data_IF_747609114092
#
_entry.id   IF_747609114092
#
_cell.length_a   1.000
_cell.length_b   1.000
_cell.length_c   1.000
_cell.angle_alpha   90.00
_cell.angle_beta   90.00
_cell.angle_gamma   90.00
#
_symmetry.space_group_name_H-M   'P 1'
#
loop_
_entity.id
_entity.type
_entity.pdbx_description
1 polymer ?
#
# COMPACT_ATOMS: atom_id res chain seq x y z
N UNK A 1 35.50 15.52 14.40
CA UNK A 1 34.79 14.33 14.53
C UNK A 1 33.48 14.52 14.59
N UNK A 2 32.89 14.88 15.78
CA UNK A 2 31.34 14.40 16.03
C UNK A 2 30.71 15.47 15.34
N UNK A 3 30.79 16.98 14.63
CA UNK A 3 30.24 17.86 13.74
C UNK A 3 30.54 16.96 12.42
N UNK A 4 31.61 16.88 11.73
CA UNK A 4 31.22 16.37 10.56
C UNK A 4 30.52 14.41 10.34
N UNK A 5 29.90 14.08 11.23
CA UNK A 5 29.37 12.93 11.56
C UNK A 5 28.20 13.13 11.23
N UNK A 6 27.51 14.50 12.42
CA UNK A 6 25.93 15.07 12.17
C UNK A 6 25.75 15.84 10.66
N UNK A 7 26.93 16.25 10.24
CA UNK A 7 26.72 17.06 8.34
C UNK A 7 26.50 15.81 7.26
N UNK A 8 27.46 14.71 7.77
CA UNK A 8 26.98 13.68 7.12
C UNK A 8 25.89 13.15 7.02
N UNK A 9 25.44 12.93 8.37
CA UNK A 9 23.87 12.59 8.18
C UNK A 9 23.06 13.42 8.37
N UNK A 10 22.87 14.64 8.09
CA UNK A 10 21.82 15.66 7.83
C UNK A 10 21.78 15.78 6.05
N UNK A 11 23.18 15.62 5.35
CA UNK A 11 23.28 15.79 3.99
C UNK A 11 22.38 14.22 3.83
N UNK A 12 22.47 13.49 4.22
CA UNK A 12 22.16 11.70 3.86
C UNK A 12 20.66 12.21 4.23
N UNK A 13 20.16 12.88 4.79
CA UNK A 13 18.50 12.75 5.01
C UNK A 13 17.59 13.45 4.14
N UNK A 14 18.47 14.74 3.49
CA UNK A 14 18.04 15.82 2.44
C UNK A 14 18.09 14.79 0.87
N UNK A 15 19.05 14.17 0.76
CA UNK A 15 18.74 12.77 -0.58
C UNK A 15 17.69 12.31 -0.33
N UNK A 16 16.99 11.95 0.89
CA UNK A 16 15.69 10.95 0.97
C UNK A 16 14.78 11.18 0.93
N UNK A 17 14.62 12.20 0.50
CA UNK A 17 12.95 13.37 -0.10
C UNK A 17 12.75 12.65 -1.05
N UNK A 18 11.65 12.08 -1.71
CA UNK A 18 11.10 12.15 -2.75
C UNK A 18 9.55 12.90 -2.37
N UNK A 19 8.94 12.96 -4.14
CA UNK A 19 7.68 13.68 -4.04
C UNK A 19 6.64 12.40 -4.76
N UNK A 20 5.70 12.66 -4.24
CA UNK A 20 4.59 11.76 -4.69
C UNK A 20 3.78 11.72 -5.58
N UNK A 21 2.95 11.57 -6.44
CA UNK A 21 2.06 11.90 -7.56
C UNK A 21 1.18 13.00 -7.09
N UNK A 22 0.76 13.14 -5.86
CA UNK A 22 0.28 14.73 -5.86
C UNK A 22 1.12 15.73 -4.83
N UNK A 23 2.25 15.46 -5.02
CA UNK A 23 3.07 16.45 -5.06
C UNK A 23 3.77 16.56 -3.37
N UNK A 24 3.13 15.42 -2.47
CA UNK A 24 3.58 15.30 -1.24
C UNK A 24 4.78 14.80 -0.90
N UNK A 25 5.48 15.34 0.10
CA UNK A 25 7.18 14.49 0.31
C UNK A 25 7.50 13.35 1.11
N UNK A 26 8.04 12.66 0.57
CA UNK A 26 7.96 11.47 0.83
C UNK A 26 9.36 10.76 1.71
N UNK A 27 9.63 10.39 2.70
CA UNK A 27 11.04 9.66 3.11
C UNK A 27 11.04 8.23 2.24
N UNK A 28 11.67 8.41 1.56
CA UNK A 28 12.42 7.28 0.59
C UNK A 28 13.93 6.93 0.73
N UNK A 29 14.47 6.39 1.93
CA UNK A 29 15.54 5.26 2.25
C UNK A 29 15.45 3.86 1.88
N UNK A 30 14.17 3.26 1.74
CA UNK A 30 14.42 2.21 0.54
C UNK A 30 13.44 2.49 -0.80
N UNK A 31 14.17 2.13 -2.10
CA UNK A 31 13.94 2.56 -3.25
C UNK A 31 12.44 1.30 -3.95
N UNK A 32 12.63 2.33 -4.54
CA UNK A 32 10.92 1.46 -5.32
C UNK A 32 11.62 0.12 -5.82
N UNK A 33 12.36 0.00 -6.34
CA UNK A 33 12.80 -1.19 -7.00
C UNK A 33 12.99 -2.45 -5.65
N UNK A 34 13.44 -1.97 -5.04
CA UNK A 34 13.70 -3.29 -3.58
C UNK A 34 12.37 -3.09 -2.81
N UNK A 35 11.55 -2.28 -2.76
CA UNK A 35 10.36 -2.31 -2.37
C UNK A 35 9.66 -3.02 -3.31
N UNK A 36 9.38 -3.49 -4.64
CA UNK A 36 9.32 -4.01 -6.02
C UNK A 36 9.84 -5.74 -5.49
N UNK A 37 11.10 -5.64 -5.09
CA UNK A 37 11.36 -7.02 -5.53
C UNK A 37 10.79 -7.80 -3.96
N UNK A 38 10.68 -7.33 -3.30
CA UNK A 38 10.30 -7.26 -1.90
C UNK A 38 8.88 -7.91 -1.67
N UNK A 39 8.42 -7.13 -2.17
CA UNK A 39 6.75 -7.60 -2.48
C UNK A 39 6.34 -8.48 -3.62
N UNK A 40 7.47 -8.91 -4.52
CA UNK A 40 7.14 -10.09 -5.30
C UNK A 40 7.42 -11.41 -4.61
N UNK A 41 8.29 -11.43 -3.72
CA UNK A 41 8.48 -12.42 -2.76
C UNK A 41 6.93 -12.92 -1.64
N UNK A 42 6.99 -11.62 -1.21
CA UNK A 42 5.61 -11.94 -0.31
C UNK A 42 4.69 -12.22 -0.85
N UNK A 43 4.17 -12.03 -2.29
CA UNK A 43 2.84 -12.15 -2.96
C UNK A 43 3.51 -13.64 -3.73
N UNK A 44 4.19 -14.32 -3.44
CA UNK A 44 4.76 -15.53 -4.23
C UNK A 44 3.97 -16.46 -2.31
N UNK A 45 5.04 -15.91 -1.75
CA UNK A 45 4.72 -16.66 -0.54
C UNK A 45 3.48 -16.14 0.21
N UNK A 46 2.57 -15.53 -0.14
CA UNK A 46 1.41 -15.52 0.49
C UNK A 46 0.03 -16.32 -0.98
N UNK A 47 0.58 -16.36 -1.41
CA UNK A 47 -0.53 -17.37 -2.43
C UNK A 47 -0.01 -18.85 -2.45
N UNK A 48 1.18 -19.01 -2.38
CA UNK A 48 1.50 -20.07 -2.54
C UNK A 48 0.50 -21.68 -1.85
N UNK A 49 0.66 -21.01 -0.18
CA UNK A 49 -0.42 -22.43 0.44
C UNK A 49 -2.07 -22.68 0.02
N UNK A 50 -2.24 -20.42 -0.08
CA UNK A 50 -3.54 -20.90 -1.13
C UNK A 50 -3.76 -21.62 -2.65
N UNK A 51 -3.08 -21.52 -3.07
CA UNK A 51 -2.88 -22.30 -4.64
C UNK A 51 -2.91 -23.44 -4.44
N UNK A 52 -1.89 -24.17 -3.09
CA UNK A 52 -2.00 -25.36 -3.01
C UNK A 52 -3.49 -25.77 -2.59
N UNK A 53 -4.26 -24.93 -1.63
CA UNK A 53 -5.54 -25.57 -1.34
C UNK A 53 -6.68 -25.63 -2.48
N UNK A 54 -6.33 -24.67 -3.70
CA UNK A 54 -7.34 -24.64 -4.62
C UNK A 54 -8.10 -23.58 -4.45
N UNK A 55 -7.38 -22.19 -3.84
CA UNK A 55 -8.77 -21.03 -3.66
C UNK A 55 -8.06 -19.92 -4.37
N UNK A 56 -7.02 -19.78 -5.31
CA UNK A 56 -6.92 -19.14 -5.91
C UNK A 56 -7.47 -18.86 -7.33
N UNK A 57 -8.13 -18.03 -7.66
CA UNK A 57 -8.53 -18.00 -9.25
C UNK A 57 -9.74 -19.40 -9.73
N UNK A 58 -10.56 -19.82 -8.49
CA UNK A 58 -11.14 -20.93 -8.59
C UNK A 58 -12.81 -20.85 -9.47
N UNK A 59 -13.00 -19.47 -9.17
CA UNK A 59 -14.56 -18.98 -9.79
C UNK A 59 -13.95 -18.51 -11.45
N UNK A 60 -13.38 -18.93 -12.64
CA UNK A 60 -13.35 -17.83 -13.71
C UNK A 60 -14.14 -17.39 -14.24
N UNK A 61 -15.72 -16.93 -13.88
CA UNK A 61 -16.61 -15.90 -13.91
C UNK A 61 -16.49 -14.33 -12.77
N UNK A 62 -16.16 -15.36 -11.44
CA UNK A 62 -15.58 -13.42 -11.03
C UNK A 62 -14.08 -13.27 -11.59
N UNK A 63 -12.76 -14.09 -11.59
CA UNK A 63 -12.23 -14.09 -12.07
C UNK A 63 -11.89 -12.85 -13.04
N UNK A 64 -12.92 -13.34 -14.35
CA UNK A 64 -12.83 -12.49 -15.63
C UNK A 64 -13.91 -11.15 -14.88
N UNK A 65 -14.58 -10.89 -14.19
CA UNK A 65 -15.57 -9.58 -13.53
C UNK A 65 -13.86 -8.87 -13.23
N UNK A 66 -13.18 -9.49 -12.09
CA UNK A 66 -12.34 -9.07 -11.15
C UNK A 66 -11.16 -8.25 -12.31
N UNK A 67 -10.54 -9.14 -13.68
CA UNK A 67 -9.80 -8.69 -14.41
C UNK A 67 -9.91 -7.61 -15.06
N UNK A 68 -11.07 -8.02 -15.73
CA UNK A 68 -11.95 -6.59 -16.55
C UNK A 68 -11.64 -5.29 -16.05
N UNK A 69 -12.34 -4.81 -14.74
CA UNK A 69 -13.12 -4.30 -14.04
C UNK A 69 -10.89 -3.52 -13.51
N UNK A 70 -9.94 -4.36 -13.22
CA UNK A 70 -8.63 -3.94 -12.70
C UNK A 70 -7.96 -3.52 -13.75
N UNK A 71 -7.99 -4.64 -15.53
CA UNK A 71 -7.54 -3.91 -16.20
C UNK A 71 -7.59 -2.30 -16.55
N UNK A 72 -8.82 -1.76 -16.97
CA UNK A 72 -9.25 -0.58 -16.88
C UNK A 72 -8.33 0.50 -16.28
N UNK A 73 -8.40 -0.21 -14.84
CA UNK A 73 -7.45 0.67 -13.70
C UNK A 73 -6.31 0.96 -14.51
N UNK A 74 -5.97 -0.25 -14.31
CA UNK A 74 -4.22 -0.49 -14.75
C UNK A 74 -4.32 0.46 -16.06
N UNK A 75 -4.70 0.45 -16.83
CA UNK A 75 -4.48 1.34 -18.50
C UNK A 75 -4.84 3.07 -18.16
N UNK A 76 -5.34 3.46 -16.86
CA UNK A 76 -5.17 4.55 -16.51
C UNK A 76 -4.19 4.88 -15.48
N UNK A 77 -3.76 3.93 -14.77
CA UNK A 77 -2.59 3.94 -14.05
C UNK A 77 -1.20 4.08 -14.39
N UNK A 78 -1.03 3.70 -15.71
CA UNK A 78 -0.41 3.42 -16.38
C UNK A 78 0.09 4.93 -17.53
N UNK A 79 -1.30 5.73 -17.81
CA UNK A 79 -1.24 7.00 -18.32
C UNK A 79 -0.97 8.13 -17.16
N UNK A 80 -1.27 7.54 -15.85
CA UNK A 80 -1.03 8.86 -14.90
C UNK A 80 0.59 8.36 -14.28
N UNK A 81 0.93 7.43 -14.39
CA UNK A 81 2.34 7.04 -14.34
C UNK A 81 3.01 6.18 -15.47
N UNK A 82 3.51 6.63 -16.37
CA UNK A 82 4.22 5.95 -17.63
C UNK A 82 5.08 5.12 -17.13
N UNK A 83 6.16 5.41 -16.04
CA UNK A 83 7.18 3.92 -15.61
C UNK A 83 6.59 2.78 -15.24
N UNK A 84 5.30 2.92 -14.77
CA UNK A 84 4.81 1.98 -14.19
C UNK A 84 4.50 0.52 -15.06
N UNK A 85 4.46 0.67 -16.61
CA UNK A 85 4.27 0.42 -17.91
C UNK A 85 5.49 -1.27 -17.81
N UNK A 86 6.08 -0.84 -16.80
CA UNK A 86 7.05 -2.43 -17.14
C UNK A 86 6.67 -3.10 -16.05
N UNK A 87 5.84 -3.04 -15.20
CA UNK A 87 5.60 -3.16 -13.92
C UNK A 87 4.98 -4.40 -13.95
N UNK A 88 5.27 -6.07 -13.92
CA UNK A 88 4.48 -6.69 -13.96
C UNK A 88 2.81 -6.94 -13.19
N UNK A 89 2.30 -6.11 -13.84
CA UNK A 89 0.63 -6.06 -13.30
C UNK A 89 0.08 -7.91 -13.14
N UNK A 90 -0.65 -7.87 -11.97
CA UNK A 90 -1.88 -8.96 -12.10
C UNK A 90 -2.61 -9.06 -10.87
N UNK A 91 -3.37 -9.57 -11.11
CA UNK A 91 -4.38 -9.40 -9.94
C UNK A 91 -4.95 -11.18 -9.83
N UNK A 92 -4.98 -11.35 -8.48
CA UNK A 92 -5.87 -13.01 -8.04
C UNK A 92 -7.09 -12.64 -7.54
N UNK A 93 -8.11 -13.29 -7.25
CA UNK A 93 -9.21 -13.83 -6.49
C UNK A 93 -8.77 -14.69 -5.72
N UNK A 94 -8.92 -14.41 -4.32
CA UNK A 94 -8.60 -15.63 -2.96
C UNK A 94 -9.94 -15.93 -2.85
N UNK A 95 -10.74 -16.66 -2.99
CA UNK A 95 -11.71 -17.51 -2.64
C UNK A 95 -11.49 -17.62 -0.85
N UNK A 96 -11.95 -16.93 -0.48
CA UNK A 96 -12.34 -16.83 1.12
C UNK A 96 -13.24 -16.15 1.83
N UNK A 97 -14.37 -16.42 1.96
CA UNK A 97 -15.54 -15.64 1.91
C UNK A 97 -15.92 -14.71 3.53
N UNK A 98 -15.05 -15.17 4.54
CA UNK A 98 -15.09 -14.47 5.88
C UNK A 98 -13.77 -13.49 5.87
N UNK A 99 -12.99 -13.04 4.59
CA UNK A 99 -12.16 -12.19 4.97
C UNK A 99 -13.02 -11.18 3.63
N UNK A 100 -13.05 -9.65 4.56
CA UNK A 100 -13.23 -8.78 3.79
C UNK A 100 -12.06 -7.86 3.20
N UNK A 101 -11.05 -7.95 2.06
CA UNK A 101 -10.19 -7.60 2.10
C UNK A 101 -9.58 -7.13 1.04
N UNK A 102 -9.13 -6.34 0.22
CA UNK A 102 -8.30 -6.32 -1.22
C UNK A 102 -6.69 -5.91 -0.72
N UNK A 103 -5.65 -5.92 -1.44
CA UNK A 103 -4.75 -5.45 -1.47
C UNK A 103 -3.79 -5.03 -2.81
N UNK A 104 -2.88 -3.99 -3.24
CA UNK A 104 -2.23 -4.03 -4.07
C UNK A 104 -0.41 -3.77 -3.61
N UNK A 105 0.63 -4.50 -3.34
CA UNK A 105 1.57 -4.45 -3.28
C UNK A 105 2.54 -3.69 -4.44
N UNK A 106 3.96 -3.14 -3.84
CA UNK A 106 4.80 -2.53 -5.21
C UNK A 106 5.06 -3.59 -6.25
N UNK A 107 4.69 -3.06 -7.50
CA UNK A 107 4.95 -3.38 -8.90
C UNK A 107 3.98 -4.42 -9.16
N UNK A 108 2.82 -3.95 -8.56
CA UNK A 108 1.66 -3.71 -9.08
C UNK A 108 0.18 -5.44 -8.72
N UNK A 109 1.40 -6.18 -7.62
CA UNK A 109 1.38 -7.07 -7.49
C UNK A 109 -0.81 -7.09 -6.88
N UNK A 110 -1.73 -7.71 -7.01
CA UNK A 110 -2.68 -7.42 -6.93
C UNK A 110 -3.69 -9.20 -6.11
N UNK A 111 -4.22 -8.78 -5.28
CA UNK A 111 -5.48 -9.97 -4.45
C UNK A 111 -6.91 -9.09 -4.40
N UNK A 112 -7.86 -9.50 -4.07
CA UNK A 112 -9.11 -9.69 -3.68
C UNK A 112 -9.62 -10.68 -2.91
N UNK A 113 -10.51 -10.61 -1.86
CA UNK A 113 -10.94 -11.49 -1.36
C UNK A 113 -12.11 -11.96 -2.09
N UNK A 114 -13.23 -13.16 -1.99
CA UNK A 114 -14.50 -13.48 -2.26
C UNK A 114 -15.67 -12.73 -1.27
N UNK A 115 -15.07 -12.19 0.16
CA UNK A 115 -15.59 -11.97 0.96
C UNK A 115 -16.20 -10.68 0.74
N UNK A 116 -14.97 -9.84 0.45
CA UNK A 116 -15.66 -8.26 -0.08
C UNK A 116 -16.40 -8.02 -1.20
N UNK A 117 -16.32 -9.04 -2.02
CA UNK A 117 -17.31 -9.05 -3.16
C UNK A 117 -18.65 -9.10 -2.46
N UNK A 118 -18.47 -10.14 -2.13
CA UNK A 118 -20.07 -11.25 -1.34
C UNK A 118 -20.85 -10.58 -0.38
N UNK A 119 -19.83 -10.10 1.18
CA UNK A 119 -20.40 -9.78 2.12
C UNK A 119 -20.97 -8.36 1.70
N UNK A 120 -20.34 -7.51 0.69
CA UNK A 120 -20.94 -6.01 0.64
C UNK A 120 -21.94 -5.85 -0.70
N UNK A 121 -22.12 -7.19 -1.39
CA UNK A 121 -22.92 -7.10 -2.36
C UNK A 121 -22.07 -6.46 -3.15
N UNK A 122 -21.01 -6.52 -3.74
CA UNK A 122 -20.10 -5.05 -4.45
C UNK A 122 -20.43 -4.93 -5.73
N UNK A 123 -20.91 -4.13 -6.17
CA UNK A 123 -21.33 -3.17 -7.91
C UNK A 123 -19.83 -3.40 -7.77
N UNK A 124 -19.63 -3.61 -9.56
CA UNK A 124 -18.01 -3.24 -10.61
C UNK A 124 -17.99 -1.78 -10.18
N UNK A 125 -18.43 -0.85 -9.71
CA UNK A 125 -18.23 0.56 -9.70
C UNK A 125 -17.70 0.01 -8.20
N UNK A 126 -18.40 0.02 -7.24
CA UNK A 126 -17.41 -0.49 -5.27
C UNK A 126 -16.27 -1.34 -5.84
N UNK A 127 -15.96 -2.04 -6.66
CA UNK A 127 -15.13 -2.89 -6.62
C UNK A 127 -13.92 -2.27 -7.62
N UNK A 128 -14.33 -1.28 -8.20
CA UNK A 128 -12.90 -0.44 -8.78
C UNK A 128 -13.06 0.97 -7.84
N UNK A 129 -13.62 1.14 -7.16
CA UNK A 129 -12.72 2.02 -5.96
C UNK A 129 -12.34 1.33 -5.30
N UNK A 130 -12.28 0.26 -4.17
CA UNK A 130 -11.28 -0.28 -3.92
C UNK A 130 -10.25 -0.47 -4.92
N UNK A 131 -10.09 -1.46 -5.96
CA UNK A 131 -8.97 -1.81 -6.68
C UNK A 131 -8.24 -0.38 -6.84
N UNK A 132 -8.57 0.71 -7.05
CA UNK A 132 -8.27 2.03 -7.51
C UNK A 132 -7.97 2.41 -6.45
N UNK A 133 -8.10 2.81 -4.94
CA UNK A 133 -7.58 2.53 -3.63
C UNK A 133 -6.12 2.13 -3.45
N UNK A 134 -6.76 0.59 -3.42
CA UNK A 134 -4.77 -0.23 -3.21
C UNK A 134 -3.78 -0.19 -4.54
N UNK A 135 -4.27 0.64 -5.64
CA UNK A 135 -3.94 0.44 -7.09
C UNK A 135 -2.86 2.03 -6.59
N UNK A 136 -3.67 3.08 -5.86
CA UNK A 136 -2.91 4.46 -5.97
C UNK A 136 -2.21 4.14 -4.61
N UNK A 137 -2.06 3.14 -3.50
CA UNK A 137 -0.94 3.27 -2.78
C UNK A 137 0.31 2.79 -3.26
N UNK A 138 0.28 2.01 -4.39
CA UNK A 138 1.26 1.58 -5.67
C UNK A 138 1.80 2.39 -6.01
N UNK A 139 0.99 3.58 -6.89
CA UNK A 139 1.53 4.08 -7.34
C UNK A 139 2.17 5.64 -6.75
N UNK A 140 1.95 5.49 -5.76
CA UNK A 140 2.36 6.96 -4.56
C UNK A 140 3.57 6.24 -3.95
N UNK A 141 3.98 5.00 -4.22
CA UNK A 141 5.07 3.99 -3.43
C UNK A 141 4.86 4.40 -2.04
N UNK A 142 3.58 4.15 -1.52
CA UNK A 142 3.50 4.18 -0.09
C UNK A 142 3.74 2.99 0.75
N UNK A 143 3.86 1.54 0.18
CA UNK A 143 5.11 0.86 0.76
C UNK A 143 6.64 1.11 1.19
N UNK A 144 6.96 1.66 0.20
CA UNK A 144 8.51 2.03 -0.05
C UNK A 144 8.62 3.09 1.28
N UNK A 145 7.63 4.01 1.12
CA UNK A 145 7.86 5.20 2.18
C UNK A 145 7.58 4.53 3.94
N UNK A 146 6.23 3.21 3.96
CA UNK A 146 6.02 2.53 5.06
C UNK A 146 7.60 2.26 5.85
N UNK A 147 8.27 1.27 4.87
CA UNK A 147 9.37 0.50 5.03
C UNK A 147 10.49 1.39 5.10
N UNK A 148 10.87 2.51 4.54
CA UNK A 148 11.75 3.76 4.90
C UNK A 148 11.48 4.42 6.60
N UNK A 149 9.91 4.32 6.77
CA UNK A 149 10.13 5.21 8.12
C UNK A 149 9.94 4.33 9.01
N UNK A 150 9.20 3.18 8.76
CA UNK A 150 10.16 1.71 9.80
C UNK A 150 11.57 1.72 10.23
N UNK A 151 12.64 1.74 9.43
CA UNK A 151 13.75 1.63 8.85
C UNK A 151 14.41 2.85 10.09
N UNK A 152 13.84 3.99 9.54
CA UNK A 152 14.25 5.36 9.98
C UNK A 152 13.95 5.28 11.26
N UNK A 153 12.82 5.04 12.17
CA UNK A 153 12.35 4.54 13.33
C UNK A 153 13.09 3.69 14.16
N UNK A 154 13.55 2.36 13.34
CA UNK A 154 14.00 1.33 14.48
C UNK A 154 15.52 2.31 14.62
N UNK A 155 15.99 2.38 13.44
CA UNK A 155 17.76 3.22 13.96
C UNK A 155 17.40 4.55 14.92
N UNK A 156 16.37 5.07 15.43
CA UNK A 156 16.60 6.19 16.33
C UNK A 156 16.23 5.39 17.38
N UNK A 157 15.33 4.41 17.51
CA UNK A 157 15.26 3.51 18.96
C UNK A 157 16.47 2.80 19.70
N UNK A 158 16.88 2.39 18.36
CA UNK A 158 18.13 1.78 19.11
C UNK A 158 19.15 2.57 19.38
N UNK A 159 19.62 3.99 18.78
CA UNK A 159 20.23 4.56 19.49
C UNK A 159 19.97 5.99 20.72
N UNK A 160 18.83 6.07 20.85
CA UNK A 160 18.02 6.00 22.23
C UNK A 160 18.26 5.69 23.20
N UNK A 161 18.41 3.82 23.12
CA UNK A 161 18.73 3.00 23.77
C UNK A 161 20.52 2.80 24.05
N UNK A 162 21.40 2.79 23.27
CA UNK A 162 22.55 2.75 23.23
C UNK A 162 23.12 4.34 24.07
N UNK A 163 22.81 5.58 24.39
CA UNK A 163 22.75 7.06 24.92
C UNK A 163 22.09 6.81 26.50
N UNK A 164 21.39 6.08 26.89
CA UNK A 164 20.49 5.18 27.89
C UNK A 164 21.39 4.71 28.91
N UNK A 165 21.11 4.80 30.37
CA UNK A 165 21.67 3.91 31.24
C UNK A 165 20.58 3.12 31.37
N UNK A 166 19.28 2.81 31.31
CA UNK A 166 18.17 1.85 30.89
C UNK A 166 17.89 1.55 29.66
N UNK A 167 18.87 1.14 28.85
CA UNK A 167 18.31 0.66 27.52
C UNK A 167 16.96 0.45 27.03
N UNK A 168 16.06 -0.75 27.96
CA UNK A 168 15.29 -1.55 27.82
C UNK A 168 13.85 -0.69 27.49
N UNK A 169 13.97 -0.01 28.94
CA UNK A 169 12.91 1.09 29.22
C UNK A 169 13.18 2.87 28.01
N UNK A 170 14.18 3.05 27.74
CA UNK A 170 14.45 3.96 26.76
C UNK A 170 13.85 3.69 25.42
N UNK A 171 14.40 2.17 24.63
CA UNK A 171 14.19 1.93 23.71
C UNK A 171 12.02 2.00 23.76
N UNK A 172 11.59 1.47 24.81
CA UNK A 172 10.12 1.11 24.66
C UNK A 172 9.39 2.87 24.28
N UNK A 173 9.90 3.50 25.73
CA UNK A 173 9.15 4.88 25.18
C UNK A 173 9.61 5.46 23.45
N UNK A 174 10.62 5.84 23.05
CA UNK A 174 11.37 5.68 22.08
C UNK A 174 10.57 5.04 20.81
N UNK A 175 10.37 3.72 20.86
CA UNK A 175 9.08 2.98 20.05
C UNK A 175 7.56 3.80 20.01
N UNK A 176 7.14 3.49 21.48
CA UNK A 176 6.00 4.32 21.31
C UNK A 176 5.73 6.19 20.80
N UNK A 177 6.56 6.61 20.99
CA UNK A 177 6.95 8.13 20.73
C UNK A 177 6.87 7.90 19.12
N UNK A 178 7.79 7.07 18.85
CA UNK A 178 7.87 7.24 17.04
C UNK A 178 6.32 6.40 16.17
N UNK A 179 5.93 5.86 17.35
CA UNK A 179 4.54 5.30 16.28
C UNK A 179 3.77 6.21 16.43
N UNK A 180 3.23 7.27 17.84
CA UNK A 180 2.60 8.17 17.67
C UNK A 180 2.42 9.44 17.57
N UNK A 181 3.78 9.49 17.25
CA UNK A 181 4.14 11.13 16.28
C UNK A 181 4.53 11.05 14.98
N UNK A 182 4.67 9.62 14.45
CA UNK A 182 5.46 9.59 12.86
C UNK A 182 4.71 8.90 12.65
N UNK A 183 4.25 7.41 12.53
CA UNK A 183 4.01 6.40 11.91
C UNK A 183 2.32 6.87 11.27
N UNK A 184 1.38 7.13 12.88
CA UNK A 184 -0.20 6.90 13.06
C UNK A 184 -0.10 8.20 11.76
N UNK A 185 0.52 9.96 12.12
CA UNK A 185 0.09 11.12 11.16
C UNK A 185 0.69 10.59 9.39
N UNK A 186 1.08 9.59 9.18
CA UNK A 186 2.73 9.52 7.80
C UNK A 186 1.01 8.47 7.23
N UNK A 187 0.75 7.39 8.39
CA UNK A 187 -0.44 6.60 7.43
C UNK A 187 -1.73 7.27 6.89
N UNK A 188 -2.27 8.18 8.38
CA UNK A 188 -3.62 8.80 7.93
C UNK A 188 -3.29 9.62 6.39
N UNK A 189 -1.96 9.94 6.21
CA UNK A 189 -1.87 11.15 4.87
C UNK A 189 -1.68 10.43 4.00
N UNK A 190 -1.30 9.08 3.90
CA UNK A 190 -1.53 7.95 2.89
C UNK A 190 -2.57 7.65 2.47
N UNK A 191 -3.53 7.05 3.42
CA UNK A 191 -5.22 7.12 2.95
C UNK A 191 -5.30 8.48 2.27
N UNK A 192 -5.43 9.34 2.83
CA UNK A 192 -6.25 10.22 2.26
C UNK A 192 -5.52 10.67 0.70
N UNK A 193 -4.24 10.23 0.33
CA UNK A 193 -3.65 10.48 -0.70
C UNK A 193 -4.05 9.56 -1.87
N UNK A 194 -4.32 7.78 -1.17
CA UNK A 194 -4.70 7.16 -1.93
C UNK A 194 -6.49 7.02 -2.09
N UNK A 195 -7.09 7.66 -1.42
CA UNK A 195 -8.42 7.86 -1.57
C UNK A 195 -8.95 8.67 -2.77
N UNK A 196 -7.85 9.89 -2.88
CA UNK A 196 -7.95 11.31 -3.81
C UNK A 196 -7.64 10.67 -4.84
N UNK A 197 -6.31 9.64 -5.39
CA UNK A 197 -6.26 9.28 -6.45
C UNK A 197 -6.59 8.19 -6.59
N UNK A 198 -7.43 7.24 -6.03
CA UNK A 198 -8.40 5.94 -6.58
C UNK A 198 -9.70 6.47 -7.11
N UNK A 199 -10.30 7.60 -6.82
CA UNK A 199 -11.39 8.06 -7.05
C UNK A 199 -11.42 8.58 -8.32
N UNK A 200 -10.47 9.32 -8.78
CA UNK A 200 -9.75 9.67 -10.01
C UNK A 200 -9.49 8.74 -11.10
N UNK A 201 -8.66 7.36 -10.23
CA UNK A 201 -8.37 6.40 -11.42
C UNK A 201 -9.51 5.39 -11.63
N UNK A 202 -10.46 5.12 -10.70
CA UNK A 202 -11.48 4.80 -11.07
C UNK A 202 -12.67 5.84 -11.92
N UNK A 203 -12.84 6.68 -11.56
CA UNK A 203 -13.65 8.11 -13.01
C UNK A 203 -13.09 8.05 -13.90
N UNK A 204 -11.68 8.00 -14.22
CA UNK A 204 -10.92 8.17 -15.65
C UNK A 204 -10.98 6.47 -16.45
N UNK A 205 -11.42 5.61 -15.81
CA UNK A 205 -11.64 4.09 -15.84
C UNK A 205 -13.35 3.99 -16.45
N UNK A 206 -13.89 4.83 -16.00
CA UNK A 206 -15.60 4.89 -16.66
C UNK A 206 -16.33 4.19 -15.58
N UNK A 207 -15.62 4.20 -14.26
CA UNK A 207 -16.78 3.66 -13.17
C UNK A 207 -17.37 5.11 -12.52
N UNK A 208 -18.51 5.16 -11.86
CA UNK A 208 -18.95 6.37 -10.82
C UNK A 208 -17.85 5.79 -9.99
N UNK A 209 -17.53 7.76 -9.77
CA UNK A 209 -17.23 8.27 -8.45
C UNK A 209 -17.74 8.04 -6.87
N UNK A 210 -18.92 8.33 -7.25
CA UNK A 210 -19.99 8.12 -6.28
C UNK A 210 -19.61 7.00 -5.65
N UNK A 211 -19.85 5.66 -5.91
CA UNK A 211 -19.62 4.17 -5.64
C UNK A 211 -18.65 4.22 -4.27
N UNK A 212 -17.84 4.94 -4.05
CA UNK A 212 -16.53 5.06 -2.93
C UNK A 212 -17.75 5.62 -1.84
N UNK A 213 -19.02 6.34 -1.54
CA UNK A 213 -19.20 6.29 -0.71
C UNK A 213 -20.58 5.54 -0.37
N UNK A 214 -20.98 4.69 -1.12
CA UNK A 214 -21.64 3.42 -0.60
C UNK A 214 -21.14 2.51 -0.20
N UNK A 215 -19.98 2.45 -1.08
CA UNK A 215 -18.39 1.05 -0.49
C UNK A 215 -18.28 1.67 0.84
N UNK A 216 -17.80 2.64 1.12
CA UNK A 216 -17.30 2.98 2.49
C UNK A 216 -19.10 3.10 3.66
N UNK A 217 -20.22 3.18 3.54
CA UNK A 217 -21.37 2.92 3.99
C UNK A 217 -21.78 1.58 4.26
N UNK A 218 -21.24 0.41 3.17
CA UNK A 218 -21.54 -0.82 3.27
C UNK A 218 -20.30 -1.35 4.08
N UNK A 219 -19.08 -1.32 4.11
CA UNK A 219 -17.94 -1.64 4.62
C UNK A 219 -18.02 -1.45 6.67
N UNK A 220 -18.31 0.11 6.64
CA UNK A 220 -19.30 0.20 8.11
C UNK A 220 -20.03 -0.76 8.89
N UNK A 221 -20.44 -1.64 8.38
CA UNK A 221 -21.81 -2.47 8.48
C UNK A 221 -21.29 -3.90 8.70
N UNK A 222 -20.11 -4.05 8.19
CA UNK A 222 -19.39 -5.54 8.19
C UNK A 222 -18.30 -5.63 9.17
N UNK A 223 -17.68 -4.50 9.07
CA UNK A 223 -16.91 -4.40 10.79
C UNK A 223 -16.86 -3.54 11.46
#
# INVERSE_FOLDING_TARGET
MKHYAILALVSLLLVACATSPTGRRQLMLVSEESAISASKEAYAQTLKPLSEEGKVDNDPVLKKRVTTITERLVAQAVKMRPATAKWEWSIKVIDDPEVVNAWCMAGGKMAIYTGLIEQLDATDDEIAQVMGHEISHALANHQAEKMSVAMASSVGVIAVGAASDRPGIAMSGAALAAALAIKLPNSRTAETEADRIGIELAAKAGYDPRAAVTLWQKMAKVG
#
